data_IF_868064373270
#
_entry.id   IF_868064373270
#
_cell.length_a   1.000
_cell.length_b   1.000
_cell.length_c   1.000
_cell.angle_alpha   90.00
_cell.angle_beta   90.00
_cell.angle_gamma   90.00
#
_symmetry.space_group_name_H-M   'P 1'
#
loop_
_entity.id
_entity.type
_entity.pdbx_description
1 polymer ?
#
# COMPACT_ATOMS: atom_id res chain seq x y z
N UNK A 1 -20.97 -12.23 32.30
CA UNK A 1 -21.07 -12.90 30.94
C UNK A 1 -21.62 -11.84 29.85
N UNK A 2 -21.19 -12.50 28.61
CA UNK A 2 -21.34 -12.04 27.48
C UNK A 2 -22.32 -12.99 26.78
N UNK A 3 -23.07 -12.80 26.18
CA UNK A 3 -24.68 -13.75 25.00
C UNK A 3 -24.39 -13.20 23.84
N UNK A 4 -24.04 -13.99 22.46
CA UNK A 4 -24.27 -13.26 21.13
C UNK A 4 -25.19 -14.28 20.39
N UNK A 5 -26.67 -13.22 19.84
CA UNK A 5 -27.98 -14.09 19.37
C UNK A 5 -28.02 -13.23 17.74
N UNK A 6 -27.10 -14.48 17.20
CA UNK A 6 -26.83 -13.82 15.33
C UNK A 6 -28.24 -14.08 14.84
N UNK A 7 -28.60 -13.51 13.99
CA UNK A 7 -30.48 -12.82 13.17
C UNK A 7 -30.12 -13.08 11.87
N UNK A 8 -28.62 -13.22 11.70
CA UNK A 8 -27.84 -13.08 10.36
C UNK A 8 -28.82 -14.51 9.47
N UNK A 9 -29.46 -14.39 8.47
CA UNK A 9 -30.44 -15.16 7.75
C UNK A 9 -30.46 -15.38 5.96
N UNK A 10 -29.40 -14.12 5.90
CA UNK A 10 -29.92 -13.95 4.32
C UNK A 10 -28.41 -13.13 4.13
N UNK A 11 -27.69 -13.32 2.99
CA UNK A 11 -26.69 -12.27 2.45
C UNK A 11 -25.54 -12.76 3.27
N UNK A 12 -25.04 -13.39 3.70
CA UNK A 12 -23.97 -13.97 4.59
C UNK A 12 -22.99 -14.88 3.71
N UNK A 13 -21.88 -14.57 4.11
CA UNK A 13 -20.54 -15.13 3.30
C UNK A 13 -20.17 -16.28 4.04
N UNK A 14 -19.65 -17.58 3.87
CA UNK A 14 -19.23 -18.30 4.33
C UNK A 14 -17.86 -18.18 4.36
N UNK A 15 -16.83 -18.64 5.55
CA UNK A 15 -15.41 -17.82 5.58
C UNK A 15 -14.81 -18.55 6.05
N UNK A 16 -13.68 -19.50 5.95
CA UNK A 16 -13.11 -20.83 6.39
C UNK A 16 -12.74 -20.42 8.10
N UNK A 17 -12.95 -21.12 9.06
CA UNK A 17 -12.67 -20.82 10.43
C UNK A 17 -11.35 -20.64 10.97
N UNK A 18 -10.59 -21.31 10.33
CA UNK A 18 -8.81 -21.16 10.71
C UNK A 18 -8.32 -20.44 9.64
N UNK A 19 -8.82 -19.15 8.73
CA UNK A 19 -8.34 -17.82 8.63
C UNK A 19 -8.73 -16.81 9.69
N UNK A 20 -9.79 -17.03 10.53
CA UNK A 20 -10.40 -16.06 11.79
C UNK A 20 -10.00 -16.35 12.42
N UNK A 21 -8.81 -17.60 13.13
CA UNK A 21 -8.43 -18.14 14.12
C UNK A 21 -6.68 -17.93 13.59
N UNK A 22 -6.20 -17.44 12.33
CA UNK A 22 -5.24 -17.25 11.91
C UNK A 22 -4.15 -16.14 12.73
N UNK A 23 -3.83 -16.16 13.41
CA UNK A 23 -3.00 -15.02 14.39
C UNK A 23 -1.78 -14.68 13.49
N UNK A 24 -1.07 -14.82 12.77
CA UNK A 24 -0.35 -14.64 12.01
C UNK A 24 -0.78 -13.53 10.73
N UNK A 25 -1.98 -13.35 10.38
CA UNK A 25 -2.55 -12.44 9.76
C UNK A 25 -2.95 -11.21 10.58
N UNK A 26 -2.54 -9.83 10.42
CA UNK A 26 -3.35 -8.88 11.18
C UNK A 26 -4.83 -9.13 10.54
N UNK A 27 -5.92 -8.73 11.57
CA UNK A 27 -7.42 -8.26 11.24
C UNK A 27 -7.66 -7.92 10.38
N UNK A 28 -6.92 -6.27 9.86
CA UNK A 28 -7.11 -6.11 8.34
C UNK A 28 -6.71 -7.00 7.27
N UNK A 29 -5.97 -7.45 7.36
CA UNK A 29 -5.97 -8.39 6.07
C UNK A 29 -6.64 -9.36 6.42
N UNK A 30 -6.91 -9.72 7.23
CA UNK A 30 -8.07 -10.88 7.27
C UNK A 30 -9.73 -10.34 6.78
N UNK A 31 -9.80 -9.07 7.41
CA UNK A 31 -11.00 -8.29 7.08
C UNK A 31 -11.02 -8.44 5.24
N UNK A 32 -9.85 -7.67 4.48
CA UNK A 32 -9.79 -8.03 3.13
C UNK A 32 -9.77 -8.77 2.78
N UNK A 33 -9.48 -10.30 3.12
CA UNK A 33 -9.94 -11.59 2.62
C UNK A 33 -11.53 -11.52 2.56
N UNK A 34 -12.07 -11.26 4.11
CA UNK A 34 -13.75 -11.84 3.82
C UNK A 34 -13.99 -10.66 3.14
N UNK A 35 -14.11 -9.33 2.72
CA UNK A 35 -14.89 -8.91 1.60
C UNK A 35 -14.52 -8.77 0.48
N UNK A 36 -13.21 -9.85 0.24
CA UNK A 36 -13.05 -10.32 -1.35
C UNK A 36 -13.70 -11.34 -1.47
N UNK A 37 -13.88 -12.65 -0.11
CA UNK A 37 -14.41 -13.67 -1.02
C UNK A 37 -16.15 -13.53 -0.50
N UNK A 38 -17.11 -12.45 -0.13
CA UNK A 38 -18.00 -11.41 -0.11
C UNK A 38 -18.22 -11.29 -1.70
N UNK A 39 -17.75 -11.59 -2.59
CA UNK A 39 -17.86 -11.05 -4.03
C UNK A 39 -18.51 -11.93 -4.83
N UNK A 40 -19.07 -12.09 -6.22
CA UNK A 40 -19.33 -12.92 -7.25
C UNK A 40 -17.80 -13.31 -7.64
N UNK A 41 -17.88 -14.55 -7.92
CA UNK A 41 -16.56 -15.41 -8.03
C UNK A 41 -15.48 -14.83 -9.35
N UNK A 42 -16.36 -13.89 -10.26
CA UNK A 42 -15.62 -13.81 -10.90
C UNK A 42 -15.66 -12.07 -10.55
N UNK A 43 -15.61 -11.36 -9.75
CA UNK A 43 -15.34 -10.17 -9.51
C UNK A 43 -13.90 -9.86 -10.02
N UNK A 44 -14.20 -8.73 -11.01
CA UNK A 44 -13.14 -7.67 -11.59
C UNK A 44 -12.94 -6.55 -10.49
N UNK A 45 -11.75 -5.96 -9.89
CA UNK A 45 -11.51 -4.52 -9.27
C UNK A 45 -10.10 -4.20 -9.26
N UNK A 46 -10.60 -2.83 -9.15
CA UNK A 46 -9.35 -1.50 -9.07
C UNK A 46 -8.66 -1.30 -7.92
N UNK A 47 -7.85 -1.20 -7.38
CA UNK A 47 -7.17 -1.22 -6.36
C UNK A 47 -7.33 -0.03 -5.88
N UNK A 48 -7.70 1.02 -6.82
CA UNK A 48 -8.17 2.31 -6.14
C UNK A 48 -9.68 2.44 -5.60
N UNK A 49 -10.16 1.17 -6.09
CA UNK A 49 -11.62 0.54 -5.21
C UNK A 49 -11.56 0.31 -4.58
N UNK A 50 -10.67 -0.59 -3.85
CA UNK A 50 -10.75 -1.73 -2.97
C UNK A 50 -9.99 -0.36 -1.40
N UNK A 51 -9.00 0.43 -1.78
CA UNK A 51 -8.82 1.60 -1.15
C UNK A 51 -9.90 2.65 -0.87
N UNK A 52 -10.63 2.80 -1.66
CA UNK A 52 -11.81 3.85 -1.22
C UNK A 52 -12.73 3.34 -0.18
N UNK A 53 -13.32 1.75 -0.92
CA UNK A 53 -14.04 0.67 0.57
C UNK A 53 -13.86 0.59 1.50
N UNK A 54 -12.92 0.13 2.00
CA UNK A 54 -11.98 -0.18 2.86
C UNK A 54 -11.23 1.03 3.22
N UNK A 55 -11.36 2.33 3.04
CA UNK A 55 -10.45 3.24 3.53
C UNK A 55 -8.98 2.95 4.20
N UNK A 56 -8.84 2.57 2.96
CA UNK A 56 -7.12 2.14 3.00
C UNK A 56 -6.07 2.89 2.21
N UNK A 57 -5.15 2.98 2.64
CA UNK A 57 -4.07 3.72 1.36
C UNK A 57 -3.59 2.71 0.71
N UNK A 58 -3.37 2.87 -0.45
CA UNK A 58 -2.42 2.20 -1.47
C UNK A 58 -1.49 1.20 -1.15
N UNK A 59 -0.47 1.89 -0.09
CA UNK A 59 0.47 1.15 0.73
C UNK A 59 0.00 -0.05 1.60
N UNK A 60 -0.87 0.45 2.38
CA UNK A 60 -1.91 -0.51 3.24
C UNK A 60 -2.48 -1.85 2.36
N UNK A 61 -3.15 -1.27 1.46
CA UNK A 61 -3.46 -2.22 0.61
C UNK A 61 -2.55 -3.54 0.04
N UNK A 62 -1.66 -2.88 -0.51
CA UNK A 62 -0.44 -3.56 -1.08
C UNK A 62 -0.03 -4.38 0.53
N UNK A 63 0.41 -3.67 1.69
CA UNK A 63 0.75 -4.93 2.18
C UNK A 63 0.02 -5.55 2.68
N UNK A 64 -1.23 -5.68 2.65
CA UNK A 64 -1.80 -6.76 3.99
C UNK A 64 -2.66 -7.70 2.39
N UNK A 65 -2.00 -7.22 0.91
CA UNK A 65 -2.24 -8.11 0.07
C UNK A 65 -1.13 -9.10 -0.02
N UNK A 66 0.50 -8.66 0.28
CA UNK A 66 1.23 -9.43 0.17
C UNK A 66 1.49 -10.50 1.89
N UNK A 67 0.56 -9.45 2.47
CA UNK A 67 0.53 -10.64 3.71
C UNK A 67 -0.08 -11.76 3.57
N UNK A 68 -1.11 -11.54 2.68
CA UNK A 68 -2.06 -12.71 2.57
C UNK A 68 -1.37 -13.59 1.32
N UNK A 69 -0.72 -13.20 0.45
CA UNK A 69 0.09 -13.83 -0.36
C UNK A 69 1.04 -15.03 0.13
N UNK A 70 2.46 -14.45 1.23
CA UNK A 70 3.09 -14.74 1.40
C UNK A 70 2.25 -16.21 2.68
N UNK A 71 0.95 -15.80 3.10
CA UNK A 71 0.03 -16.63 4.11
C UNK A 71 -0.67 -18.16 3.49
N UNK A 72 -0.32 -17.91 2.29
CA UNK A 72 -1.05 -18.54 1.07
C UNK A 72 -2.14 -18.84 1.25
N UNK A 73 -3.01 -17.68 1.60
CA UNK A 73 -4.29 -17.32 1.45
C UNK A 73 -5.05 -17.03 0.23
N UNK A 74 -4.19 -16.22 -0.44
CA UNK A 74 -4.44 -15.69 -1.99
C UNK A 74 -3.31 -16.08 -2.70
N UNK A 75 -3.52 -16.44 -3.85
CA UNK A 75 -1.97 -16.52 -4.95
C UNK A 75 -2.63 -15.93 -5.76
N UNK A 76 -1.72 -15.18 -6.32
CA UNK A 76 -1.26 -14.18 -7.63
C UNK A 76 -0.92 -15.11 -8.79
N UNK A 77 -1.46 -14.78 -9.51
CA UNK A 77 -0.68 -14.45 -11.30
C UNK A 77 -0.82 -13.16 -11.63
N UNK A 78 0.56 -13.23 -12.19
CA UNK A 78 0.93 -12.31 -12.71
C UNK A 78 0.91 -12.94 -14.45
N UNK A 79 -0.07 -11.96 -15.81
CA UNK A 79 -0.13 -12.28 -16.96
C UNK A 79 1.45 -11.50 -17.00
N UNK A 80 1.59 -12.49 -18.33
CA UNK A 80 3.09 -12.17 -18.81
C UNK A 80 2.53 -10.83 -19.70
N UNK A 81 3.71 -9.84 -20.03
CA UNK A 81 3.05 -8.96 -20.84
C UNK A 81 3.34 -9.48 -22.65
N UNK A 82 2.03 -9.05 -22.36
CA UNK A 82 1.39 -9.16 -24.28
C UNK A 82 2.01 -7.62 -24.90
N UNK A 83 2.70 -7.92 -25.89
CA UNK A 83 3.23 -6.80 -26.88
C UNK A 83 3.49 -5.28 -25.93
N UNK A 84 4.39 -6.13 -24.62
CA UNK A 84 5.23 -5.09 -24.29
C UNK A 84 4.74 -4.34 -23.36
N UNK A 85 2.73 -4.41 -23.02
CA UNK A 85 1.43 -4.09 -22.00
C UNK A 85 1.77 -4.50 -20.87
N UNK A 86 1.94 -3.86 -20.00
CA UNK A 86 1.46 -4.65 -18.15
C UNK A 86 -0.06 -4.85 -18.42
N UNK A 87 0.00 -6.27 -17.90
CA UNK A 87 -1.28 -6.86 -17.92
C UNK A 87 -2.24 -7.00 -16.61
N UNK A 88 -3.18 -7.21 -16.56
CA UNK A 88 -3.90 -7.00 -14.89
C UNK A 88 -2.95 -8.63 -13.84
N UNK A 89 -3.21 -8.79 -13.07
CA UNK A 89 -2.92 -9.81 -12.32
C UNK A 89 -4.42 -10.88 -12.15
N UNK A 90 -4.06 -11.74 -11.84
CA UNK A 90 -5.94 -12.57 -11.13
C UNK A 90 -5.11 -12.69 -10.15
N UNK A 91 -6.55 -12.81 -9.16
CA UNK A 91 -5.90 -13.11 -7.84
C UNK A 91 -7.21 -14.43 -7.18
N UNK A 92 -6.79 -15.14 -6.36
CA UNK A 92 -7.34 -16.45 -6.71
C UNK A 92 -7.30 -16.32 -4.83
N UNK A 93 -8.42 -17.07 -4.28
CA UNK A 93 -8.56 -17.29 -3.25
C UNK A 93 -8.50 -18.59 -2.84
N UNK A 94 -7.93 -18.82 -1.42
CA UNK A 94 -7.77 -20.25 -0.88
C UNK A 94 -8.55 -20.71 -0.20
N UNK A 95 -9.26 -21.83 0.03
CA UNK A 95 -9.58 -22.43 1.06
C UNK A 95 -9.19 -22.74 2.35
N UNK A 96 -8.16 -22.93 1.92
CA UNK A 96 -6.60 -23.18 2.94
C UNK A 96 -5.47 -22.64 2.72
N UNK A 97 -4.63 -22.48 3.80
CA UNK A 97 -3.20 -21.73 3.48
C UNK A 97 -2.51 -22.99 2.40
N UNK A 98 -2.46 -22.13 1.09
CA UNK A 98 -1.55 -23.24 -0.07
C UNK A 98 0.02 -22.45 0.38
N UNK A 99 0.70 -23.29 0.87
CA UNK A 99 1.84 -22.66 0.81
C UNK A 99 2.69 -22.70 -0.79
N UNK A 100 2.89 -21.46 -0.77
CA UNK A 100 3.44 -20.65 -2.43
C UNK A 100 4.65 -21.26 -2.98
N UNK A 101 4.99 -22.69 -3.25
CA UNK A 101 6.11 -23.06 -3.75
C UNK A 101 6.51 -22.65 -5.37
N UNK A 102 4.90 -22.43 -5.85
CA UNK A 102 5.71 -21.87 -7.41
C UNK A 102 4.01 -20.89 -7.52
N UNK A 103 4.50 -19.43 -7.94
CA UNK A 103 4.71 -19.05 -9.18
C UNK A 103 5.19 -17.70 -9.25
N UNK A 104 6.32 -17.51 -8.38
CA UNK A 104 7.30 -16.70 -8.91
C UNK A 104 7.79 -16.65 -10.27
N UNK A 105 6.95 -16.01 -11.93
CA UNK A 105 7.45 -16.26 -12.92
C UNK A 105 8.79 -16.00 -12.49
N UNK A 106 10.16 -16.24 -12.76
CA UNK A 106 11.30 -15.97 -12.77
C UNK A 106 11.70 -15.01 -13.53
N UNK A 107 12.25 -13.31 -13.39
CA UNK A 107 12.90 -12.85 -13.96
C UNK A 107 14.43 -13.72 -13.91
N UNK A 108 14.56 -14.47 -14.77
CA UNK A 108 15.94 -14.47 -15.20
C UNK A 108 16.95 -13.13 -15.09
N UNK A 109 16.90 -12.66 -13.73
CA UNK A 109 17.87 -11.38 -13.78
C UNK A 109 19.32 -12.25 -13.76
N UNK A 110 20.14 -11.94 -15.10
CA UNK A 110 21.16 -12.02 -15.46
C UNK A 110 21.58 -11.73 -14.07
N UNK A 111 22.67 -12.24 -13.64
CA UNK A 111 23.54 -11.70 -12.53
C UNK A 111 24.64 -10.60 -13.32
N UNK A 112 23.99 -9.45 -13.45
CA UNK A 112 25.18 -8.31 -13.62
C UNK A 112 26.06 -8.82 -12.67
N UNK A 113 27.24 -9.29 -13.46
CA UNK A 113 28.44 -9.72 -12.73
C UNK A 113 29.52 -7.63 -12.15
N UNK A 114 28.70 -7.65 -10.98
CA UNK A 114 29.16 -6.04 -10.89
C UNK A 114 30.02 -6.89 -9.07
N UNK A 115 30.87 -7.08 -9.96
CA UNK A 115 32.73 -7.53 -8.94
C UNK A 115 32.13 -6.65 -7.80
N UNK A 116 31.95 -6.94 -6.70
CA UNK A 116 31.75 -6.27 -5.73
C UNK A 116 33.64 -5.61 -5.47
N UNK A 117 33.96 -4.67 -5.81
CA UNK A 117 35.20 -4.18 -5.89
C UNK A 117 35.21 -3.45 -4.42
N UNK A 118 36.02 -4.53 -3.65
CA UNK A 118 36.90 -4.21 -2.21
C UNK A 118 37.13 -2.82 -2.23
N UNK A 119 36.86 -2.18 -1.85
CA UNK A 119 37.09 -0.52 -1.07
C UNK A 119 38.06 -0.42 -0.41
N UNK A 120 38.57 -0.60 -0.51
CA UNK A 120 40.25 -0.10 0.22
C UNK A 120 39.84 1.03 0.75
N UNK A 121 39.82 0.94 2.08
CA UNK A 121 40.21 2.40 2.76
C UNK A 121 41.65 3.31 2.96
N UNK A 122 41.51 3.75 1.60
CA UNK A 122 42.58 4.97 1.68
C UNK A 122 42.06 6.62 2.12
N UNK A 123 41.95 6.84 2.84
CA UNK A 123 41.93 7.90 4.03
C UNK A 123 42.90 8.74 3.10
N UNK A 124 42.33 9.73 2.03
CA UNK A 124 42.97 11.36 2.23
C UNK A 124 42.25 11.91 0.87
N UNK A 125 41.62 12.89 1.12
CA UNK A 125 41.71 14.46 -0.15
C UNK A 125 39.91 14.55 -0.77
N UNK A 126 39.19 15.43 -0.22
CA UNK A 126 38.12 15.90 -1.78
C UNK A 126 37.08 15.19 -1.95
N UNK A 127 36.21 15.83 -1.12
CA UNK A 127 34.59 15.55 -1.75
C UNK A 127 34.46 16.56 -3.09
N UNK A 128 33.84 16.27 -3.93
CA UNK A 128 33.67 16.95 -5.00
C UNK A 128 32.28 17.42 -4.69
N UNK A 129 32.06 18.58 -4.48
CA UNK A 129 30.72 19.40 -4.11
C UNK A 129 30.41 19.79 -5.51
N UNK A 130 28.94 19.10 -5.83
CA UNK A 130 28.19 19.46 -7.20
C UNK A 130 27.14 20.77 -6.62
N UNK A 131 27.90 22.10 -6.61
CA UNK A 131 26.85 23.45 -6.75
C UNK A 131 26.29 23.63 -8.09
N UNK A 132 25.20 23.40 -8.45
CA UNK A 132 24.66 24.11 -9.33
C UNK A 132 24.12 25.41 -9.76
N UNK A 133 25.40 26.47 -10.49
CA UNK A 133 25.26 27.85 -10.32
C UNK A 133 24.33 27.78 -11.64
N UNK A 134 23.65 28.66 -11.19
CA UNK A 134 22.81 29.60 -12.30
C UNK A 134 22.64 31.14 -11.75
N UNK A 135 23.28 32.17 -12.38
CA UNK A 135 23.94 33.21 -11.72
C UNK A 135 22.81 34.58 -11.84
N UNK A 136 23.61 35.60 -11.20
CA UNK A 136 23.30 36.94 -11.34
C UNK A 136 21.04 37.37 -10.62
N UNK A 137 21.23 38.36 -9.90
CA UNK A 137 21.58 39.00 -9.46
C UNK A 137 21.60 40.01 -7.99
N UNK A 138 22.35 40.27 -7.12
CA UNK A 138 21.98 41.07 -5.94
C UNK A 138 21.52 42.32 -5.77
N UNK A 139 20.81 42.31 -4.97
CA UNK A 139 20.40 43.74 -4.05
C UNK A 139 20.17 43.44 -2.87
N UNK A 140 20.89 43.81 -1.41
CA UNK A 140 20.82 43.91 -0.41
C UNK A 140 20.05 44.88 0.07
N UNK A 141 19.16 44.87 1.09
CA UNK A 141 18.80 45.66 1.96
C UNK A 141 18.55 44.78 3.43
N UNK A 142 19.80 44.91 4.36
CA UNK A 142 19.65 44.88 5.90
C UNK A 142 18.11 45.22 6.12
N UNK A 143 17.50 44.22 7.46
CA UNK A 143 17.61 44.45 9.10
C UNK A 143 16.11 43.51 9.68
N UNK A 144 16.80 43.15 10.28
CA UNK A 144 15.85 42.90 11.68
C UNK A 144 14.49 43.81 11.87
N UNK A 145 13.65 42.86 12.49
CA UNK A 145 12.96 43.45 13.06
C UNK A 145 11.50 42.10 13.69
N UNK A 146 11.46 41.78 14.94
CA UNK A 146 10.28 41.59 15.76
C UNK A 146 9.06 40.77 15.17
N UNK A 147 8.96 39.09 15.79
CA UNK A 147 8.39 38.73 16.57
C UNK A 147 6.76 39.77 16.69
N UNK A 148 5.72 39.90 16.36
CA UNK A 148 4.72 39.98 16.48
C UNK A 148 3.21 39.80 16.49
N UNK A 149 3.05 38.75 17.03
CA UNK A 149 1.24 38.14 17.65
C UNK A 149 0.70 38.74 17.23
N UNK A 150 -0.15 37.52 16.73
CA UNK A 150 -1.38 37.41 17.05
C UNK A 150 -2.56 38.01 16.71
N UNK A 151 -3.03 38.18 15.51
CA UNK A 151 -5.14 38.53 15.47
C UNK A 151 -5.72 38.45 14.35
N UNK A 152 -6.73 37.42 14.10
CA UNK A 152 -8.13 37.38 13.44
C UNK A 152 -7.73 37.34 11.97
N UNK A 153 -8.63 36.51 11.79
CA UNK A 153 -10.52 36.32 12.01
C UNK A 153 -10.31 35.02 10.98
N UNK A 154 -11.30 33.68 11.84
CA UNK A 154 -12.35 33.43 11.06
C UNK A 154 -13.38 33.99 10.85
N UNK A 155 -14.03 34.10 9.46
CA UNK A 155 -15.36 34.33 9.43
C UNK A 155 -16.17 33.08 8.75
N UNK A 156 -16.90 32.35 10.04
CA UNK A 156 -17.96 31.51 9.82
C UNK A 156 -18.95 32.68 8.97
N UNK A 157 -19.22 31.83 8.25
CA UNK A 157 -20.66 32.30 7.53
C UNK A 157 -21.61 30.84 7.60
N UNK A 158 -22.14 31.70 8.32
CA UNK A 158 -24.07 30.94 8.90
C UNK A 158 -25.03 30.94 8.17
N UNK A 159 -25.20 30.14 7.51
CA UNK A 159 -26.39 30.43 6.75
C UNK A 159 -27.83 29.60 7.75
N UNK A 160 -28.69 30.78 7.36
CA UNK A 160 -29.96 30.40 8.23
C UNK A 160 -30.78 29.54 7.37
N UNK A 161 -31.74 28.09 7.67
CA UNK A 161 -32.84 27.95 7.16
C UNK A 161 -33.89 28.54 7.53
N UNK A 162 -34.71 29.15 6.06
CA UNK A 162 -36.28 29.51 6.36
C UNK A 162 -36.67 29.36 5.00
N UNK A 163 -37.71 28.74 4.55
CA UNK A 163 -38.91 27.97 5.47
C UNK A 163 -39.69 26.83 4.62
#
# INVERSE_FOLDING_TARGET
>A
MNQIKNKIQKDFTIIPNDLIEDNSITDRGRFLFIYMASKPNDWTFFNKQLCKALAYSEDTLRKYMSELENKGWITRYTKMREHGKFTSNIYVINESPKTNVLDKILPNRKISDTENTVSEKNRDGIFPTHTNTNNKQKEIITNNEFNKRAKNKISFKLNPRKK
#
